data_IF_393272556536
#
_entry.id   IF_393272556536
#
_cell.length_a   1.000
_cell.length_b   1.000
_cell.length_c   1.000
_cell.angle_alpha   90.00
_cell.angle_beta   90.00
_cell.angle_gamma   90.00
#
_symmetry.space_group_name_H-M   'P 1'
#
loop_
_entity.id
_entity.type
_entity.pdbx_description
1 polymer ?
#
# COMPACT_ATOMS: atom_id res chain seq x y z
N UNK A 1 -10.79 -41.29 19.24
CA UNK A 1 -9.65 -40.30 18.92
C UNK A 1 -10.00 -39.19 20.35
N UNK A 2 -9.04 -38.66 21.07
CA UNK A 2 -9.33 -37.87 22.27
C UNK A 2 -9.80 -36.36 21.60
N UNK A 3 -10.61 -35.87 22.43
CA UNK A 3 -11.14 -34.57 22.34
C UNK A 3 -10.24 -33.60 22.55
N UNK A 4 -9.40 -34.11 23.47
CA UNK A 4 -7.91 -32.66 23.60
C UNK A 4 -7.32 -32.67 21.93
N UNK A 5 -7.49 -33.88 21.29
CA UNK A 5 -6.64 -33.85 19.95
C UNK A 5 -7.66 -32.91 19.39
N UNK A 6 -8.87 -33.49 18.81
CA UNK A 6 -9.78 -32.30 18.22
C UNK A 6 -10.06 -31.06 18.49
N UNK A 7 -9.74 -31.12 19.71
CA UNK A 7 -9.69 -29.07 19.95
C UNK A 7 -8.53 -28.57 19.46
N UNK A 8 -7.50 -29.38 19.81
CA UNK A 8 -5.97 -28.58 19.21
C UNK A 8 -5.84 -28.54 17.75
N UNK A 9 -6.57 -29.47 17.27
CA UNK A 9 -6.51 -29.73 15.37
C UNK A 9 -7.69 -28.44 14.87
N UNK A 10 -8.90 -27.91 15.86
CA UNK A 10 -9.63 -26.96 15.50
C UNK A 10 -8.79 -25.89 15.66
N UNK A 11 -8.56 -25.80 17.07
CA UNK A 11 -7.80 -23.88 16.96
C UNK A 11 -6.56 -24.37 16.26
N UNK A 12 -5.27 -25.12 15.38
CA UNK A 12 -4.28 -24.88 14.45
C UNK A 12 -5.11 -24.35 13.29
N UNK A 13 -6.19 -25.29 12.98
CA UNK A 13 -7.32 -25.05 11.72
C UNK A 13 -7.78 -23.61 11.51
N UNK A 14 -8.23 -23.10 12.58
CA UNK A 14 -8.69 -21.49 12.91
C UNK A 14 -7.53 -20.34 12.72
N UNK A 15 -6.61 -20.71 13.48
CA UNK A 15 -5.56 -19.81 13.70
C UNK A 15 -4.52 -19.75 12.00
N UNK A 16 -4.90 -20.83 11.36
CA UNK A 16 -4.21 -21.21 9.75
C UNK A 16 -5.16 -19.97 9.07
N UNK A 17 -6.40 -20.10 9.37
CA UNK A 17 -7.19 -19.75 8.23
C UNK A 17 -7.40 -17.99 8.65
N UNK A 18 -6.51 -17.40 9.45
CA UNK A 18 -6.11 -15.71 9.74
C UNK A 18 -5.34 -15.37 8.73
N UNK A 19 -5.77 -15.24 7.24
CA UNK A 19 -4.94 -14.72 5.84
C UNK A 19 -5.42 -13.29 5.98
N UNK A 20 -4.10 -12.57 5.89
CA UNK A 20 -4.29 -11.01 5.88
C UNK A 20 -4.70 -10.61 4.77
N UNK A 21 -6.08 -10.07 5.64
CA UNK A 21 -7.30 -9.14 4.41
C UNK A 21 -5.87 -8.29 3.69
N UNK A 22 -5.89 -8.32 2.47
CA UNK A 22 -5.34 -7.65 1.52
C UNK A 22 -5.50 -6.21 1.64
N UNK A 23 -5.17 -4.86 2.36
CA UNK A 23 -5.59 -3.26 2.14
C UNK A 23 -5.76 -2.90 0.47
N UNK A 24 -6.78 -3.39 -0.27
CA UNK A 24 -6.96 -3.02 -1.80
C UNK A 24 -7.48 -1.59 -1.36
N UNK A 25 -7.27 -0.54 -2.26
CA UNK A 25 -7.96 0.19 -2.83
C UNK A 25 -8.91 0.33 -3.60
N UNK A 26 -10.18 0.73 -3.42
CA UNK A 26 -11.43 0.84 -4.10
C UNK A 26 -11.81 1.83 -4.94
N UNK A 27 -11.44 3.17 -4.48
CA UNK A 27 -11.07 4.35 -5.73
C UNK A 27 -9.12 4.73 -5.60
N UNK A 28 -9.47 5.90 -6.39
CA UNK A 28 -8.40 6.52 -6.65
C UNK A 28 -8.93 7.87 -6.99
N UNK A 29 -8.04 8.74 -6.41
CA UNK A 29 -7.78 10.31 -7.04
C UNK A 29 -6.84 10.82 -8.24
N UNK A 30 -7.00 11.29 -8.95
CA UNK A 30 -6.25 11.96 -10.31
C UNK A 30 -5.47 13.18 -9.72
N UNK A 31 -6.33 13.90 -8.93
CA UNK A 31 -5.45 15.11 -8.15
C UNK A 31 -5.42 14.95 -7.26
N UNK A 32 -3.98 14.43 -6.74
CA UNK A 32 -3.15 14.52 -5.43
C UNK A 32 -2.11 15.64 -5.37
N UNK A 33 -2.22 16.84 -4.51
CA UNK A 33 -1.36 17.81 -4.54
C UNK A 33 0.16 17.83 -4.68
N UNK A 34 0.72 18.52 -5.33
CA UNK A 34 2.31 18.30 -5.55
C UNK A 34 2.82 18.39 -4.16
N UNK A 35 2.56 19.75 -3.23
CA UNK A 35 3.32 19.33 -2.01
C UNK A 35 2.59 17.83 -1.11
N UNK A 36 1.63 17.42 -1.70
CA UNK A 36 1.39 16.06 -0.85
C UNK A 36 2.67 15.16 -1.50
N UNK A 37 2.97 15.20 -2.51
CA UNK A 37 3.60 14.20 -3.56
C UNK A 37 5.42 14.18 -3.12
N UNK A 38 5.45 15.67 -2.46
CA UNK A 38 6.68 16.48 -1.84
C UNK A 38 7.23 15.38 -0.72
N UNK A 39 5.94 15.23 -0.02
CA UNK A 39 6.56 14.42 1.45
C UNK A 39 5.48 12.88 1.55
N UNK A 40 5.93 12.13 -0.28
CA UNK A 40 5.63 10.81 -0.03
C UNK A 40 6.86 9.85 0.15
N UNK A 41 6.87 9.65 1.41
CA UNK A 41 7.98 8.40 1.71
C UNK A 41 8.50 7.51 1.24
N UNK A 42 7.52 6.49 0.73
CA UNK A 42 7.25 5.23 0.12
C UNK A 42 5.95 5.46 -0.97
N UNK A 43 6.24 4.44 -2.07
CA UNK A 43 4.46 3.74 -3.10
C UNK A 43 4.67 2.23 -3.29
N UNK A 44 3.39 2.29 -2.95
CA UNK A 44 3.56 0.82 -3.47
C UNK A 44 2.18 0.59 -4.85
N UNK A 45 2.66 -0.49 -5.91
CA UNK A 45 1.44 -0.38 -6.82
C UNK A 45 0.94 -1.45 -6.63
N UNK A 46 -0.60 -1.23 -6.78
CA UNK A 46 -1.50 -2.12 -6.68
C UNK A 46 -1.69 -2.50 -8.16
N UNK A 47 -2.52 -3.66 -8.27
CA UNK A 47 -2.31 -4.36 -9.57
C UNK A 47 -3.85 -5.24 -9.37
N UNK A 48 -4.17 -4.91 -10.65
CA UNK A 48 -6.33 -5.60 -10.65
C UNK A 48 -6.32 -7.11 -10.86
N UNK A 49 -4.69 -7.27 -11.49
CA UNK A 49 -4.66 -8.85 -11.88
C UNK A 49 -4.55 -10.03 -10.54
N UNK A 50 -5.04 -9.85 -9.54
CA UNK A 50 -5.02 -9.82 -8.04
C UNK A 50 -6.02 -10.00 -6.96
N UNK A 51 -4.87 -9.85 -5.84
CA UNK A 51 -6.39 -9.95 -5.15
C UNK A 51 -6.85 -8.70 -4.73
N UNK A 52 -7.08 -7.34 -5.77
CA UNK A 52 -7.64 -6.23 -5.73
C UNK A 52 -8.02 -6.09 -7.54
N UNK A 53 -9.36 -5.50 -6.97
CA UNK A 53 -9.89 -5.24 -8.48
C UNK A 53 -9.92 -4.39 -9.31
N UNK A 54 -8.75 -2.85 -8.72
CA UNK A 54 -8.46 -1.86 -9.46
C UNK A 54 -7.03 -1.69 -9.63
N UNK A 55 -6.37 -1.13 -10.70
CA UNK A 55 -4.98 -0.42 -10.54
C UNK A 55 -4.89 0.82 -9.74
N UNK A 56 -3.97 0.76 -8.60
CA UNK A 56 -3.49 2.26 -8.00
C UNK A 56 -1.93 2.20 -7.72
N UNK A 57 -1.75 3.13 -7.18
CA UNK A 57 -0.52 3.92 -6.52
C UNK A 57 -0.96 4.13 -5.12
N UNK A 58 -0.31 3.09 -4.66
CA UNK A 58 -0.49 3.53 -3.08
C UNK A 58 0.09 4.27 -2.71
N UNK A 59 0.23 5.90 -1.91
CA UNK A 59 1.18 6.76 -1.61
C UNK A 59 0.91 6.78 -0.13
N UNK A 60 2.20 6.47 0.73
CA UNK A 60 2.39 7.08 2.21
C UNK A 60 3.05 8.18 2.43
N UNK A 61 2.28 8.46 3.43
CA UNK A 61 2.34 10.39 3.95
C UNK A 61 2.38 10.43 5.38
N UNK A 62 3.22 10.33 6.23
CA UNK A 62 3.22 10.54 7.39
C UNK A 62 2.31 9.16 8.24
N UNK A 63 2.13 8.14 7.84
CA UNK A 63 1.91 6.96 8.52
C UNK A 63 0.49 6.90 7.86
N UNK A 64 0.14 7.86 6.63
CA UNK A 64 -1.67 7.38 5.83
C UNK A 64 -0.84 7.44 4.98
N UNK A 65 -1.96 6.28 4.55
CA UNK A 65 -2.39 5.84 2.81
C UNK A 65 -2.98 6.56 2.04
N UNK A 66 -2.93 7.10 0.53
CA UNK A 66 -3.60 7.62 -0.28
C UNK A 66 -4.24 6.94 -1.37
N UNK A 67 -4.82 6.47 -1.87
CA UNK A 67 -5.02 5.92 -2.99
C UNK A 67 -4.97 6.99 -4.61
N UNK A 68 -3.87 7.00 -5.55
CA UNK A 68 -3.93 7.61 -6.79
C UNK A 68 -4.40 6.77 -7.22
N UNK A 69 -4.39 7.76 -8.52
CA UNK A 69 -4.58 6.90 -10.27
C UNK A 69 -3.48 6.61 -10.66
N UNK A 70 -3.40 5.31 -11.37
CA UNK A 70 -1.92 5.02 -11.60
C UNK A 70 -1.12 6.40 -12.57
N UNK A 71 -2.10 7.01 -13.21
CA UNK A 71 -1.30 8.25 -14.24
C UNK A 71 -0.45 9.11 -13.23
N UNK A 72 -0.87 9.22 -12.15
CA UNK A 72 0.07 9.97 -11.09
C UNK A 72 1.54 9.70 -10.86
N UNK A 73 1.65 7.95 -11.64
CA UNK A 73 3.09 7.67 -10.51
C UNK A 73 4.29 8.22 -11.90
N UNK A 74 3.79 8.77 -13.18
CA UNK A 74 4.98 9.62 -13.58
C UNK A 74 5.62 11.28 -12.82
N UNK A 75 4.06 11.82 -12.57
CA UNK A 75 4.53 13.18 -11.40
C UNK A 75 5.30 13.10 -10.09
N UNK A 76 4.78 11.90 -9.54
CA UNK A 76 5.33 11.62 -8.35
C UNK A 76 7.12 11.11 -8.24
N UNK A 77 7.45 10.14 -9.18
CA UNK A 77 8.74 9.60 -9.56
C UNK A 77 9.49 11.25 -10.11
N UNK A 78 8.93 12.08 -10.49
CA UNK A 78 9.72 13.44 -10.93
C UNK A 78 9.87 14.31 -9.36
N UNK A 79 8.59 14.59 -8.51
CA UNK A 79 8.13 14.58 -7.48
C UNK A 79 9.59 14.43 -6.05
N UNK A 80 9.79 13.05 -6.12
CA UNK A 80 10.84 12.06 -5.22
C UNK A 80 12.08 12.40 -5.64
N UNK A 81 12.43 12.46 -6.96
CA UNK A 81 14.01 12.61 -7.66
C UNK A 81 14.52 14.11 -7.05
N UNK A 82 13.27 15.33 -7.64
CA UNK A 82 13.43 16.03 -6.74
C UNK A 82 13.86 16.64 -5.28
N UNK A 83 13.15 15.63 -4.50
CA UNK A 83 13.30 15.70 -3.31
C UNK A 83 14.61 15.50 -2.93
N UNK A 84 15.30 14.27 -3.64
CA UNK A 84 16.57 13.75 -3.29
C UNK A 84 17.15 14.68 -3.08
N UNK A 85 17.34 15.05 -4.74
CA UNK A 85 18.27 15.89 -5.02
C UNK A 85 18.75 17.13 -3.99
N UNK A 86 17.27 17.75 -3.16
CA UNK A 86 17.22 18.90 -2.57
C UNK A 86 17.53 18.44 -0.82
N UNK A 87 17.41 16.96 -0.70
CA UNK A 87 18.44 16.86 0.76
C UNK A 87 19.93 16.55 0.96
N UNK A 88 20.36 16.12 -0.77
CA UNK A 88 21.60 15.97 -1.53
C UNK A 88 21.69 17.37 -1.16
N UNK A 89 21.07 18.56 -1.16
CA UNK A 89 21.95 20.24 -1.30
C UNK A 89 22.06 20.99 0.23
N UNK A 90 21.26 20.28 1.24
CA UNK A 90 20.78 21.07 2.26
C UNK A 90 21.81 20.13 3.53
N UNK A 91 22.70 19.22 3.28
CA UNK A 91 23.74 18.54 3.98
C UNK A 91 24.78 18.46 3.70
#
# INVERSE_FOLDING_TARGET
>A
MDLRVLALVLCVAIYSIQGAIPKCCVRTSRSIPLSTLMRVERYDVQHSHGACEIDAVVLHVNGRRYCADPRVKKVLRVAMQIRQAQLMRGN
#
